data_IF_532083812278
#
_entry.id   IF_532083812278
#
_cell.length_a   1.000
_cell.length_b   1.000
_cell.length_c   1.000
_cell.angle_alpha   90.00
_cell.angle_beta   90.00
_cell.angle_gamma   90.00
#
_symmetry.space_group_name_H-M   'P 1'
#
loop_
_entity.id
_entity.type
_entity.pdbx_description
1 polymer ?
#
# COMPACT_ATOMS: atom_id res chain seq x y z
N UNK A 1 -5.75 -41.59 1.72
CA UNK A 1 -4.33 -41.44 2.19
C UNK A 1 -3.74 -40.51 1.78
N UNK A 2 -3.28 -40.28 0.36
CA UNK A 2 -2.20 -39.07 0.06
C UNK A 2 -2.55 -38.15 0.14
N UNK A 3 -3.57 -37.14 0.54
CA UNK A 3 -3.82 -35.96 0.50
C UNK A 3 -3.75 -34.87 2.17
N UNK A 4 -3.58 -36.08 3.53
CA UNK A 4 -3.26 -35.86 4.68
C UNK A 4 -1.98 -35.87 4.98
N UNK A 5 -1.25 -36.20 4.57
CA UNK A 5 0.16 -36.66 4.53
C UNK A 5 1.08 -35.29 4.05
N UNK A 6 0.25 -34.89 2.48
CA UNK A 6 1.18 -33.37 2.18
C UNK A 6 0.27 -32.13 3.47
N UNK A 7 -0.67 -32.36 3.82
CA UNK A 7 -0.77 -31.21 5.13
C UNK A 7 -0.06 -30.72 6.12
N UNK A 8 0.35 -32.37 7.13
CA UNK A 8 0.70 -32.37 7.95
C UNK A 8 2.28 -32.07 8.06
N UNK A 9 3.23 -32.57 6.60
CA UNK A 9 4.60 -31.95 6.77
C UNK A 9 4.68 -30.03 6.30
N UNK A 10 3.89 -29.86 5.73
CA UNK A 10 4.19 -28.51 5.44
C UNK A 10 4.17 -27.57 6.99
N UNK A 11 3.25 -27.83 8.11
CA UNK A 11 2.75 -27.18 8.91
C UNK A 11 4.36 -27.29 9.99
N UNK A 12 4.96 -28.42 9.99
CA UNK A 12 5.70 -28.56 11.22
C UNK A 12 7.13 -27.75 10.98
N UNK A 13 7.34 -27.20 9.73
CA UNK A 13 8.59 -26.11 9.08
C UNK A 13 8.18 -24.81 9.60
N UNK A 14 7.20 -24.32 9.43
CA UNK A 14 6.49 -22.86 9.74
C UNK A 14 6.33 -22.54 11.12
N UNK A 15 6.53 -23.92 12.20
CA UNK A 15 6.04 -23.53 13.71
C UNK A 15 7.68 -23.05 14.04
N UNK A 16 8.45 -23.49 13.70
CA UNK A 16 9.79 -23.11 14.63
C UNK A 16 10.32 -22.03 13.84
N UNK A 17 9.91 -21.21 12.98
CA UNK A 17 10.70 -19.97 12.60
C UNK A 17 9.96 -18.60 13.17
N UNK A 18 8.53 -19.19 13.41
CA UNK A 18 7.96 -17.66 14.29
C UNK A 18 8.34 -17.69 15.60
N UNK A 19 8.05 -18.72 16.64
CA UNK A 19 8.80 -18.42 17.41
C UNK A 19 9.88 -17.96 17.84
N UNK A 20 10.74 -17.67 17.20
CA UNK A 20 11.84 -16.97 17.40
C UNK A 20 12.22 -15.74 17.51
N UNK A 21 11.00 -14.94 16.74
CA UNK A 21 10.73 -13.35 16.44
C UNK A 21 10.03 -12.84 17.73
N UNK A 22 9.33 -13.79 18.73
CA UNK A 22 9.12 -13.17 19.66
C UNK A 22 9.92 -12.33 21.30
N UNK A 23 11.43 -12.64 21.08
CA UNK A 23 11.82 -12.52 21.99
C UNK A 23 13.00 -11.21 22.17
N UNK A 24 12.47 -10.09 21.18
CA UNK A 24 13.20 -8.88 21.73
C UNK A 24 12.14 -7.62 22.34
N UNK A 25 12.01 -7.86 23.58
CA UNK A 25 11.86 -6.78 24.78
C UNK A 25 12.55 -5.92 24.55
N UNK A 26 11.74 -4.93 23.63
CA UNK A 26 11.87 -3.14 23.68
C UNK A 26 11.74 -2.69 24.98
N UNK A 27 12.69 -1.65 25.29
CA UNK A 27 12.56 -0.58 26.39
C UNK A 27 11.53 0.28 26.17
N UNK A 28 10.91 1.17 27.31
CA UNK A 28 10.04 2.21 26.45
C UNK A 28 11.21 3.41 25.72
N UNK A 29 12.39 2.71 25.99
CA UNK A 29 13.54 4.30 25.56
C UNK A 29 13.76 3.95 24.41
N UNK A 30 13.98 2.65 23.75
CA UNK A 30 14.06 2.42 22.39
C UNK A 30 12.75 2.29 21.83
N UNK A 31 11.55 2.33 22.08
CA UNK A 31 10.28 2.72 21.43
C UNK A 31 10.33 4.55 21.14
N UNK A 32 10.46 5.35 22.02
CA UNK A 32 11.11 6.64 21.47
C UNK A 32 11.98 7.04 20.67
N UNK A 33 13.27 6.17 20.83
CA UNK A 33 14.24 6.51 19.84
C UNK A 33 14.25 5.98 18.46
N UNK A 34 13.42 4.91 17.84
CA UNK A 34 12.75 4.03 16.57
C UNK A 34 11.67 5.50 16.29
N UNK A 35 10.53 6.10 17.70
CA UNK A 35 9.54 6.49 16.62
C UNK A 35 10.44 8.27 16.24
N UNK A 36 11.26 8.92 16.92
CA UNK A 36 11.89 9.73 16.31
C UNK A 36 12.46 9.47 15.32
N UNK A 37 13.32 8.55 15.17
CA UNK A 37 14.30 8.21 13.66
C UNK A 37 13.28 8.02 12.66
N UNK A 38 12.16 7.24 12.89
CA UNK A 38 11.32 7.09 11.76
C UNK A 38 10.33 8.42 11.14
N UNK A 39 10.20 9.65 12.14
CA UNK A 39 9.87 10.88 12.43
C UNK A 39 10.32 11.75 11.03
N UNK A 40 11.77 11.93 11.83
CA UNK A 40 12.89 12.62 11.07
C UNK A 40 13.21 12.22 9.73
N UNK A 41 12.69 10.24 8.84
CA UNK A 41 13.07 10.25 7.61
C UNK A 41 11.84 10.74 7.42
N UNK A 42 10.84 10.43 7.78
CA UNK A 42 9.50 10.26 6.58
C UNK A 42 8.37 11.58 6.89
N UNK A 43 8.59 12.15 8.08
CA UNK A 43 7.38 13.43 8.41
C UNK A 43 8.17 14.89 8.60
N UNK A 44 9.81 14.45 9.15
CA UNK A 44 10.19 16.33 9.26
C UNK A 44 10.26 17.23 7.81
N UNK A 45 10.48 16.20 6.69
CA UNK A 45 10.67 17.48 5.33
C UNK A 45 9.02 18.18 5.53
N UNK A 46 8.16 17.52 5.82
CA UNK A 46 6.92 18.41 5.95
C UNK A 46 6.51 19.25 7.03
N UNK A 47 7.12 18.52 8.55
CA UNK A 47 5.86 18.75 9.91
C UNK A 47 7.63 19.75 10.81
N UNK A 48 8.91 19.64 10.01
CA UNK A 48 9.59 20.11 10.77
C UNK A 48 10.60 19.29 11.93
N UNK A 49 11.81 19.33 12.19
CA UNK A 49 12.21 18.50 12.87
C UNK A 49 11.63 18.31 14.13
N UNK A 50 10.94 19.70 15.01
CA UNK A 50 10.75 19.94 16.47
C UNK A 50 9.37 19.38 16.07
N UNK A 51 8.52 19.19 14.85
CA UNK A 51 7.32 19.40 14.46
C UNK A 51 6.64 20.68 14.72
N UNK A 52 7.52 20.97 14.93
CA UNK A 52 6.72 22.71 14.66
C UNK A 52 6.43 23.46 13.44
N UNK A 53 5.15 24.34 13.07
CA UNK A 53 4.67 24.53 11.39
C UNK A 53 5.85 25.51 10.91
N UNK A 54 5.79 25.38 9.53
CA UNK A 54 6.81 26.43 8.96
C UNK A 54 8.48 25.86 8.95
N UNK A 55 9.37 24.43 9.75
CA UNK A 55 10.17 24.15 9.40
C UNK A 55 10.67 23.31 8.71
N UNK A 56 9.15 22.61 8.42
CA UNK A 56 9.80 21.51 6.99
C UNK A 56 9.74 22.70 5.89
N UNK A 57 11.30 21.73 5.30
CA UNK A 57 11.98 22.45 3.99
C UNK A 57 10.82 22.78 2.76
N UNK A 58 9.83 21.43 3.22
CA UNK A 58 8.80 21.37 1.55
C UNK A 58 7.43 22.25 1.98
N UNK A 59 7.54 23.02 3.51
CA UNK A 59 6.07 23.81 3.70
C UNK A 59 5.49 24.43 2.97
N UNK A 60 6.85 25.41 2.36
CA UNK A 60 6.34 26.49 1.81
C UNK A 60 5.74 25.90 0.12
N UNK A 61 6.12 24.70 -0.18
CA UNK A 61 5.25 24.45 -1.13
C UNK A 61 3.97 23.56 -1.26
N UNK A 62 3.74 23.72 0.03
CA UNK A 62 2.57 22.29 0.22
C UNK A 62 1.24 23.51 -0.27
N UNK A 63 -0.01 23.09 -0.19
CA UNK A 63 -1.49 23.66 -0.54
C UNK A 63 -1.70 23.85 0.58
N UNK A 64 -2.61 24.20 0.84
CA UNK A 64 -3.30 24.19 2.10
C UNK A 64 -4.71 23.16 1.85
N UNK A 65 -4.82 22.64 2.84
CA UNK A 65 -4.28 22.78 3.98
C UNK A 65 -2.74 22.19 4.33
N UNK A 66 -2.01 23.28 4.81
CA UNK A 66 -0.68 22.73 5.31
C UNK A 66 -0.66 21.84 7.03
N UNK A 67 0.16 21.37 6.32
CA UNK A 67 0.94 20.40 7.98
C UNK A 67 0.82 20.90 8.98
N UNK A 68 0.00 20.24 10.07
CA UNK A 68 -0.55 20.32 11.08
C UNK A 68 0.90 21.10 12.41
N UNK A 69 1.13 22.28 12.90
CA UNK A 69 1.40 22.15 14.46
C UNK A 69 1.33 21.15 15.21
N UNK A 70 2.44 20.20 15.12
CA UNK A 70 2.40 19.09 16.44
C UNK A 70 2.97 18.79 17.48
N UNK A 71 3.57 20.81 17.81
CA UNK A 71 3.82 21.20 18.96
C UNK A 71 2.46 21.90 19.79
N UNK A 72 1.93 22.12 18.89
CA UNK A 72 0.26 22.72 19.63
C UNK A 72 -0.53 22.27 20.75
N UNK A 73 -0.06 22.05 22.09
CA UNK A 73 -1.11 21.37 22.71
C UNK A 73 -2.08 21.35 23.15
N UNK A 74 -2.76 22.88 22.77
CA UNK A 74 -4.16 23.01 23.02
C UNK A 74 -4.92 22.08 21.82
N UNK A 75 -4.39 22.10 20.49
CA UNK A 75 -5.08 21.38 19.63
C UNK A 75 -4.73 19.99 20.03
N UNK A 76 -3.29 19.22 20.00
CA UNK A 76 -2.84 18.26 19.50
C UNK A 76 -3.39 17.32 21.22
N UNK A 77 -3.81 17.91 22.16
CA UNK A 77 -3.99 16.70 23.70
C UNK A 77 -5.66 16.27 23.31
N UNK A 78 -6.34 17.31 21.88
CA UNK A 78 -7.86 16.67 21.65
C UNK A 78 -8.17 15.86 21.03
N UNK A 79 -6.99 14.86 20.43
CA UNK A 79 -6.52 13.91 19.50
C UNK A 79 -6.66 11.91 20.49
N UNK A 80 -7.36 11.52 20.34
CA UNK A 80 -6.64 10.18 20.82
C UNK A 80 -5.70 9.85 19.83
N UNK A 81 -4.66 8.86 20.52
CA UNK A 81 -4.04 8.29 20.16
C UNK A 81 -4.48 6.93 18.61
N UNK A 82 -5.52 6.79 18.76
CA UNK A 82 -5.72 6.17 17.68
C UNK A 82 -6.45 6.80 16.81
N UNK A 83 -6.43 7.89 16.78
CA UNK A 83 -7.24 9.25 15.80
C UNK A 83 -5.57 9.58 15.02
N UNK A 84 -4.25 10.13 15.74
CA UNK A 84 -3.27 9.86 15.35
C UNK A 84 -2.69 8.75 14.44
N UNK A 85 -2.70 7.83 14.79
CA UNK A 85 -2.62 6.31 14.16
C UNK A 85 -3.17 6.33 13.07
N UNK A 86 -4.56 6.36 13.05
CA UNK A 86 -5.35 6.27 11.73
C UNK A 86 -5.30 7.02 10.61
N UNK A 87 -5.07 8.69 11.33
CA UNK A 87 -4.27 9.37 10.31
C UNK A 87 -2.69 9.17 9.67
N UNK A 88 -2.13 8.30 10.03
CA UNK A 88 -0.77 8.30 9.25
C UNK A 88 -1.02 6.81 8.95
N UNK A 89 -2.10 5.95 9.24
CA UNK A 89 -2.37 4.23 8.70
C UNK A 89 -3.70 4.61 8.02
N UNK A 90 -4.19 5.20 7.46
CA UNK A 90 -5.42 5.29 6.64
C UNK A 90 -4.74 4.69 5.43
N UNK A 91 -6.28 4.26 4.28
CA UNK A 91 -6.51 4.16 3.47
C UNK A 91 -6.54 5.81 2.31
N UNK A 92 -5.86 5.52 1.15
CA UNK A 92 -6.02 6.87 0.82
C UNK A 92 -6.88 7.14 -0.22
N UNK A 93 -7.69 8.67 -0.29
CA UNK A 93 -8.90 8.37 -0.88
C UNK A 93 -9.22 9.40 -1.84
N UNK A 94 -9.98 9.71 -3.06
CA UNK A 94 -9.88 10.60 -3.99
C UNK A 94 -11.14 11.45 -3.52
N UNK A 95 -10.49 12.89 -3.17
CA UNK A 95 -10.77 13.90 -2.63
C UNK A 95 -11.11 14.46 -3.97
N UNK A 96 -11.64 14.51 -5.16
CA UNK A 96 -12.34 15.08 -6.55
C UNK A 96 -13.59 15.28 -6.27
N UNK A 97 -14.10 16.23 -6.51
CA UNK A 97 -15.56 16.46 -6.85
C UNK A 97 -16.23 15.90 -7.88
N UNK A 98 -16.30 15.11 -8.42
CA UNK A 98 -16.88 14.09 -9.34
C UNK A 98 -16.49 12.72 -9.63
N UNK A 99 -17.08 11.68 -8.90
CA UNK A 99 -16.34 10.14 -9.03
C UNK A 99 -15.27 9.92 -8.50
N UNK A 100 -15.12 11.10 -6.96
CA UNK A 100 -14.09 11.01 -5.76
C UNK A 100 -14.97 10.13 -5.26
N UNK A 101 -13.95 9.82 -3.98
CA UNK A 101 -14.40 8.62 -2.83
C UNK A 101 -15.70 9.56 -1.96
N UNK A 102 -16.80 8.95 -1.23
CA UNK A 102 -17.59 9.87 -0.34
C UNK A 102 -16.35 9.73 0.57
N UNK A 103 -16.29 11.01 1.33
CA UNK A 103 -15.76 11.62 2.75
C UNK A 103 -16.70 11.45 3.66
N UNK A 104 -16.45 11.28 4.75
CA UNK A 104 -17.63 11.81 6.15
C UNK A 104 -17.12 12.93 6.46
N UNK A 105 -17.79 13.75 7.02
CA UNK A 105 -17.62 14.26 7.79
C UNK A 105 -15.93 14.85 9.10
N UNK A 106 -16.26 13.59 9.57
CA UNK A 106 -15.01 13.07 10.23
C UNK A 106 -13.87 12.22 9.71
N UNK A 107 -13.76 12.25 8.12
CA UNK A 107 -12.62 11.61 8.05
C UNK A 107 -11.76 12.48 7.59
N UNK A 108 -10.52 12.16 7.77
CA UNK A 108 -9.08 12.53 7.38
C UNK A 108 -9.07 12.55 5.80
N UNK A 109 -9.04 13.37 5.06
CA UNK A 109 -8.67 12.75 3.31
C UNK A 109 -7.69 13.75 3.00
N UNK A 110 -6.83 14.78 3.04
CA UNK A 110 -6.03 15.00 2.76
C UNK A 110 -5.03 14.59 1.70
N UNK A 111 -4.89 14.18 0.46
CA UNK A 111 -4.28 13.79 -0.15
C UNK A 111 -2.90 14.04 0.24
N UNK A 112 -2.15 15.14 0.40
CA UNK A 112 -0.61 15.52 0.41
C UNK A 112 0.01 14.96 1.50
N UNK A 113 -0.73 14.79 2.51
CA UNK A 113 -0.44 13.28 3.68
C UNK A 113 -0.56 12.31 3.73
N UNK A 114 0.87 11.93 2.90
CA UNK A 114 0.65 10.18 2.68
C UNK A 114 0.13 8.98 3.84
N UNK A 115 -0.30 8.17 3.43
CA UNK A 115 -0.22 7.02 3.79
C UNK A 115 1.10 6.42 4.35
N UNK A 116 0.87 5.64 5.67
CA UNK A 116 2.22 5.17 5.70
C UNK A 116 2.03 3.51 5.89
N UNK A 117 0.81 3.16 6.20
CA UNK A 117 -0.22 1.82 6.11
C UNK A 117 0.96 0.60 5.51
N UNK A 118 0.92 0.89 4.21
CA UNK A 118 1.82 -0.19 3.33
C UNK A 118 3.08 0.10 3.35
N UNK A 119 3.70 0.51 4.28
CA UNK A 119 5.15 1.08 4.33
C UNK A 119 5.60 0.35 5.56
N UNK A 120 5.24 0.74 6.33
CA UNK A 120 5.26 0.72 8.44
C UNK A 120 4.45 -0.52 9.03
N UNK A 121 5.12 -1.18 9.94
CA UNK A 121 4.48 -1.99 10.92
C UNK A 121 3.35 -1.05 11.61
N UNK A 122 2.24 -1.97 12.05
CA UNK A 122 1.59 -1.13 13.32
C UNK A 122 2.52 -0.60 14.38
N UNK A 123 3.50 -1.85 15.11
CA UNK A 123 4.35 -1.18 16.00
C UNK A 123 5.47 -0.10 16.13
N UNK A 124 5.37 0.35 14.38
CA UNK A 124 6.41 1.58 14.37
C UNK A 124 5.83 2.70 13.83
N UNK A 125 4.00 2.61 13.24
CA UNK A 125 3.58 3.61 13.79
C UNK A 125 2.52 4.34 14.52
N UNK A 126 2.64 3.03 16.01
CA UNK A 126 2.98 3.32 17.35
C UNK A 126 4.04 4.35 18.08
N UNK A 127 5.32 3.82 17.42
CA UNK A 127 6.46 4.65 17.59
C UNK A 127 6.36 6.32 17.30
N UNK A 128 6.43 6.27 16.15
CA UNK A 128 5.89 7.59 15.46
C UNK A 128 4.37 8.41 16.46
N UNK A 129 3.51 7.60 16.54
CA UNK A 129 2.42 8.62 17.81
C UNK A 129 2.79 8.53 18.99
N UNK A 130 3.86 7.96 19.64
CA UNK A 130 4.60 8.07 20.67
C UNK A 130 5.23 9.37 20.81
N UNK A 131 6.17 9.59 19.83
CA UNK A 131 7.21 10.47 19.51
C UNK A 131 6.32 11.72 19.32
N UNK A 132 5.03 11.55 18.23
CA UNK A 132 4.38 12.86 18.44
C UNK A 132 3.87 13.29 19.55
N UNK A 133 3.26 12.69 20.62
CA UNK A 133 2.98 12.74 21.93
C UNK A 133 4.19 13.53 22.84
N UNK A 134 5.25 13.46 22.81
CA UNK A 134 6.14 13.61 22.88
C UNK A 134 6.36 15.72 22.99
N UNK A 135 6.17 15.44 21.23
CA UNK A 135 6.15 17.17 20.79
C UNK A 135 5.10 17.88 21.70
N UNK A 136 4.02 17.92 22.25
CA UNK A 136 3.31 18.23 22.97
C UNK A 136 3.02 18.29 24.30
N UNK A 137 4.30 17.26 24.97
CA UNK A 137 4.21 17.11 26.49
C UNK A 137 3.50 16.27 26.75
N UNK A 138 2.62 15.26 25.65
CA UNK A 138 2.14 14.34 26.38
C UNK A 138 2.79 12.84 26.12
N UNK A 139 2.05 11.78 26.90
CA UNK A 139 2.45 10.34 26.82
C UNK A 139 1.59 9.95 25.98
N UNK A 140 1.79 8.63 25.07
CA UNK A 140 0.64 7.86 24.40
C UNK A 140 0.33 7.17 25.71
N UNK A 141 -1.02 6.62 25.50
CA UNK A 141 -1.78 5.74 26.45
C UNK A 141 -1.60 4.19 26.18
N UNK A 142 -1.96 4.22 24.08
CA UNK A 142 -1.36 3.29 23.85
C UNK A 142 -0.59 1.88 24.19
N UNK A 143 -0.60 0.93 24.57
CA UNK A 143 0.68 -0.08 25.15
C UNK A 143 0.69 -1.53 24.03
N UNK A 144 1.83 -1.03 23.39
CA UNK A 144 2.48 -2.08 22.60
C UNK A 144 2.47 -3.22 23.13
N UNK A 145 3.23 -3.32 23.71
CA UNK A 145 3.84 -4.51 24.54
C UNK A 145 2.77 -5.26 25.06
N UNK A 146 1.89 -4.70 25.93
CA UNK A 146 -0.14 -5.16 25.91
C UNK A 146 -0.45 -5.96 24.72
N UNK A 147 -0.61 -5.21 23.74
CA UNK A 147 -1.17 -5.73 22.09
C UNK A 147 -0.95 -6.58 21.78
N UNK A 148 0.73 -6.67 22.11
CA UNK A 148 1.78 -7.77 21.81
C UNK A 148 1.06 -9.14 22.26
N UNK A 149 1.39 -9.53 23.42
CA UNK A 149 1.40 -10.19 24.38
C UNK A 149 -0.03 -10.82 24.12
N UNK A 150 -1.40 -9.78 23.87
CA UNK A 150 -2.62 -10.21 23.54
C UNK A 150 -3.00 -11.14 22.01
N UNK A 151 -2.06 -10.43 21.17
CA UNK A 151 -1.89 -11.31 19.42
C UNK A 151 -1.28 -12.15 19.88
N UNK A 152 -0.02 -12.65 20.41
CA UNK A 152 0.64 -13.62 20.82
C UNK A 152 -0.20 -14.94 21.23
N UNK A 153 -1.00 -14.52 22.66
CA UNK A 153 -1.95 -15.38 22.93
C UNK A 153 -2.73 -15.69 22.08
N UNK A 154 -3.56 -14.84 21.27
CA UNK A 154 -4.86 -15.48 20.52
C UNK A 154 -4.15 -16.39 19.02
N UNK A 155 -2.72 -16.13 18.71
CA UNK A 155 -2.06 -17.07 17.90
C UNK A 155 -1.91 -18.42 17.99
N UNK A 156 -1.47 -18.06 19.64
CA UNK A 156 -0.79 -19.78 20.15
C UNK A 156 -2.86 -20.38 20.72
N UNK A 157 -4.02 -19.68 20.66
CA UNK A 157 -5.19 -20.16 21.02
C UNK A 157 -5.60 -20.49 19.66
N UNK A 158 -5.29 -19.88 18.85
CA UNK A 158 -6.13 -20.46 16.95
C UNK A 158 -5.08 -21.75 16.22
N UNK A 159 -3.83 -21.85 16.73
CA UNK A 159 -2.98 -22.81 16.76
C UNK A 159 -3.31 -24.15 17.07
N UNK A 160 -3.95 -23.57 18.67
CA UNK A 160 -4.43 -25.09 19.29
C UNK A 160 -5.63 -25.65 18.58
N UNK A 161 -6.63 -24.75 18.51
CA UNK A 161 -7.66 -24.62 18.19
C UNK A 161 -7.51 -25.79 16.25
N UNK A 162 -7.10 -25.30 15.56
CA UNK A 162 -6.80 -26.06 14.84
C UNK A 162 -6.44 -27.34 14.51
N UNK A 163 -5.11 -27.41 15.78
CA UNK A 163 -4.45 -28.84 15.78
C UNK A 163 -5.51 -29.90 16.85
N UNK A 164 -6.62 -29.14 17.19
CA UNK A 164 -7.69 -29.98 17.93
C UNK A 164 -8.71 -30.18 16.62
N UNK A 165 -8.86 -29.54 15.93
CA UNK A 165 -9.92 -29.70 14.68
C UNK A 165 -9.40 -30.88 13.64
N UNK A 166 -8.41 -30.72 13.75
CA UNK A 166 -7.35 -31.54 12.54
C UNK A 166 -7.37 -33.41 13.24
N UNK A 167 -7.28 -33.20 14.24
CA UNK A 167 -7.11 -34.38 14.99
C UNK A 167 -8.73 -34.80 15.07
N UNK A 168 -10.29 -34.01 15.09
CA UNK A 168 -11.26 -34.80 15.00
C UNK A 168 -11.50 -35.12 13.55
N UNK A 169 -10.84 -34.40 13.14
CA UNK A 169 -11.62 -34.24 11.74
C UNK A 169 -10.76 -35.76 11.02
N UNK A 170 -9.45 -36.34 11.13
CA UNK A 170 -8.57 -37.58 11.11
C UNK A 170 -9.74 -38.05 11.58
N UNK A 171 -10.40 -38.32 12.89
CA UNK A 171 -10.64 -39.38 13.57
C UNK A 171 -11.95 -39.51 13.10
N UNK A 172 -13.00 -38.73 12.41
CA UNK A 172 -14.22 -39.14 12.02
C UNK A 172 -14.06 -39.21 10.30
N UNK A 173 -12.78 -39.04 9.47
CA UNK A 173 -12.29 -39.60 8.07
C UNK A 173 -12.17 -41.25 8.36
N UNK A 174 -11.18 -41.41 9.27
CA UNK A 174 -10.75 -42.74 9.85
C UNK A 174 -11.87 -43.92 10.16
N UNK A 175 -13.07 -43.16 11.06
CA UNK A 175 -14.58 -43.79 11.09
C UNK A 175 -15.32 -44.44 10.20
N UNK A 176 -14.98 -43.48 9.25
CA UNK A 176 -16.40 -43.11 7.87
C UNK A 176 -15.32 -44.48 6.61
N UNK A 177 -14.06 -44.41 6.95
CA UNK A 177 -13.38 -45.22 6.11
C UNK A 177 -13.47 -46.81 6.95
N UNK A 178 -13.40 -46.99 7.97
CA UNK A 178 -13.24 -48.34 8.70
C UNK A 178 -14.85 -48.49 8.42
N UNK A 179 -15.69 -47.85 8.46
CA UNK A 179 -17.34 -48.02 8.30
C UNK A 179 -17.54 -49.07 6.48
N UNK A 180 -16.92 -47.99 5.79
CA UNK A 180 -16.84 -48.38 4.65
C UNK A 180 -16.26 -49.67 3.79
N UNK A 181 -15.21 -49.92 4.51
CA UNK A 181 -14.51 -50.94 4.16
C UNK A 181 -15.36 -52.29 4.59
N UNK A 182 -15.88 -52.16 6.14
CA UNK A 182 -16.90 -53.41 6.65
C UNK A 182 -17.80 -53.63 5.41
N UNK A 183 -18.44 -52.47 5.34
CA UNK A 183 -19.68 -52.16 3.68
C UNK A 183 -19.27 -53.05 2.81
N UNK A 184 -17.97 -52.84 2.69
CA UNK A 184 -17.32 -53.33 1.12
C UNK A 184 -17.59 -55.27 1.52
N UNK A 185 -16.82 -55.20 2.51
CA UNK A 185 -16.45 -57.11 2.96
C UNK A 185 -18.17 -57.15 2.66
N UNK A 186 -18.83 -56.87 3.33
CA UNK A 186 -19.94 -57.56 3.63
C UNK A 186 -21.13 -57.68 2.49
N UNK A 187 -20.96 -56.88 1.59
CA UNK A 187 -21.64 -56.78 0.26
C UNK A 187 -20.96 -57.01 -1.21
N UNK A 188 -19.37 -57.21 -0.63
CA UNK A 188 -18.67 -58.31 -2.21
C UNK A 188 -18.95 -56.75 -3.17
N UNK A 189 -19.11 -55.70 -2.28
CA UNK A 189 -18.65 -54.57 -3.64
C UNK A 189 -18.16 -53.58 -2.92
N UNK A 190 -17.63 -52.74 -3.43
CA UNK A 190 -16.63 -51.52 -3.50
C UNK A 190 -17.86 -50.16 -2.77
N UNK A 191 -17.71 -49.86 -1.94
CA UNK A 191 -18.81 -48.92 -0.73
C UNK A 191 -17.17 -47.85 -0.49
N UNK A 192 -17.49 -46.86 -1.07
CA UNK A 192 -16.71 -45.64 -0.38
C UNK A 192 -17.21 -44.60 0.73
N UNK A 193 -16.25 -44.17 1.43
CA UNK A 193 -16.46 -43.61 2.46
C UNK A 193 -17.33 -42.52 2.27
N UNK A 194 -18.71 -42.02 2.82
CA UNK A 194 -19.72 -41.09 2.88
C UNK A 194 -18.95 -39.55 3.37
N UNK A 195 -18.34 -38.83 2.49
CA UNK A 195 -17.91 -37.52 2.45
C UNK A 195 -18.84 -36.96 3.86
N UNK A 196 -20.58 -36.94 3.65
CA UNK A 196 -21.22 -36.44 4.41
C UNK A 196 -21.18 -36.79 5.74
N UNK A 197 -20.37 -37.46 6.19
CA UNK A 197 -20.12 -38.28 7.60
C UNK A 197 -19.35 -37.80 8.19
N UNK A 198 -18.28 -36.50 7.85
CA UNK A 198 -17.56 -36.00 8.45
C UNK A 198 -17.56 -34.29 7.82
N UNK A 199 -18.40 -34.06 7.41
CA UNK A 199 -18.29 -33.03 6.69
C UNK A 199 -18.22 -31.90 7.43
N UNK A 200 -18.76 -31.55 8.75
CA UNK A 200 -19.14 -30.53 9.99
C UNK A 200 -17.67 -30.80 10.46
N UNK A 201 -16.65 -32.05 10.94
CA UNK A 201 -15.42 -31.78 11.31
C UNK A 201 -14.59 -30.75 10.12
N UNK A 202 -14.66 -31.17 8.81
CA UNK A 202 -13.72 -30.79 7.64
C UNK A 202 -14.04 -29.32 7.35
N UNK A 203 -15.25 -28.79 7.79
CA UNK A 203 -15.78 -27.09 8.21
C UNK A 203 -15.76 -26.47 8.95
N UNK A 204 -15.25 -27.12 10.51
CA UNK A 204 -14.68 -26.96 11.87
C UNK A 204 -13.26 -26.71 11.57
N UNK A 205 -12.16 -27.85 10.89
CA UNK A 205 -11.21 -27.39 10.61
C UNK A 205 -10.53 -26.63 9.69
N UNK A 206 -11.44 -25.94 8.65
CA UNK A 206 -11.52 -25.02 7.42
C UNK A 206 -11.56 -23.72 7.95
N UNK A 207 -13.04 -23.77 9.14
CA UNK A 207 -12.84 -22.26 9.80
C UNK A 207 -11.83 -21.99 10.93
N UNK A 208 -11.16 -22.90 11.55
CA UNK A 208 -9.99 -22.74 12.31
C UNK A 208 -8.76 -22.54 11.31
N UNK A 209 -8.72 -23.06 10.00
CA UNK A 209 -7.48 -22.67 9.44
C UNK A 209 -7.90 -21.36 8.97
N UNK A 210 -8.59 -20.60 8.81
CA UNK A 210 -8.97 -19.06 8.63
C UNK A 210 -8.78 -18.38 9.92
N UNK A 211 -9.17 -18.93 10.78
CA UNK A 211 -8.96 -17.93 12.24
C UNK A 211 -7.36 -18.32 12.37
N UNK A 212 -6.92 -19.29 12.55
CA UNK A 212 -5.04 -19.26 12.41
C UNK A 212 -4.51 -18.02 11.14
N UNK A 213 -4.72 -18.22 9.77
CA UNK A 213 -4.30 -17.72 9.19
C UNK A 213 -4.47 -16.32 9.36
N UNK A 214 -5.89 -15.75 9.76
CA UNK A 214 -6.21 -14.41 10.11
C UNK A 214 -5.20 -14.38 11.66
N UNK A 215 -5.01 -14.99 12.78
CA UNK A 215 -4.30 -14.32 13.72
C UNK A 215 -2.78 -14.62 13.34
N UNK A 216 -2.41 -15.01 12.20
CA UNK A 216 -1.06 -14.89 11.70
C UNK A 216 -1.14 -13.59 11.16
N UNK A 217 -1.92 -13.50 10.30
CA UNK A 217 -1.44 -11.88 9.69
C UNK A 217 -1.24 -11.04 10.20
N UNK A 218 -2.61 -10.91 11.28
CA UNK A 218 -2.56 -9.95 12.55
C UNK A 218 -1.43 -9.65 13.58
N UNK A 219 -0.81 -10.63 14.00
CA UNK A 219 0.69 -10.38 14.66
C UNK A 219 1.84 -10.09 13.41
N UNK A 220 1.40 -10.32 12.39
CA UNK A 220 2.46 -10.22 11.56
C UNK A 220 2.85 -9.16 11.05
N UNK A 221 1.46 -8.06 10.58
CA UNK A 221 1.19 -6.41 10.16
C UNK A 221 1.42 -6.00 11.45
N UNK A 222 1.35 -6.34 13.42
CA UNK A 222 2.37 -5.67 14.06
C UNK A 222 3.57 -5.65 13.88
N UNK A 223 4.23 -6.81 13.66
CA UNK A 223 5.51 -7.10 13.55
C UNK A 223 6.64 -6.17 12.81
N UNK A 224 5.95 -6.78 11.37
CA UNK A 224 6.52 -6.82 9.86
C UNK A 224 6.29 -5.27 9.38
N UNK A 225 6.91 -4.54 8.74
CA UNK A 225 7.08 -4.01 7.09
C UNK A 225 5.64 -4.42 6.13
N UNK A 226 4.90 -4.03 5.70
CA UNK A 226 4.39 -4.75 4.56
C UNK A 226 4.96 -4.83 3.81
N UNK A 227 5.14 -5.78 2.63
CA UNK A 227 5.61 -5.83 1.31
C UNK A 227 7.27 -5.70 1.44
N UNK A 228 7.80 -6.02 2.59
CA UNK A 228 9.21 -6.47 3.02
C UNK A 228 9.52 -7.67 1.76
N UNK A 229 10.68 -7.87 0.98
CA UNK A 229 11.21 -8.92 0.73
C UNK A 229 9.75 -9.53 -0.56
N UNK A 230 8.71 -8.77 -1.09
CA UNK A 230 7.81 -8.69 -1.91
C UNK A 230 8.57 -8.48 -3.34
N UNK A 231 8.43 -9.36 -4.51
CA UNK A 231 8.78 -8.82 -5.97
C UNK A 231 7.42 -8.43 -6.71
N UNK A 232 7.45 -7.12 -7.09
CA UNK A 232 6.50 -6.58 -8.06
C UNK A 232 6.86 -7.00 -9.23
N UNK A 233 5.84 -8.02 -9.84
CA UNK A 233 5.82 -8.72 -11.53
C UNK A 233 5.98 -7.37 -12.29
N UNK A 234 6.42 -7.59 -13.83
CA UNK A 234 6.06 -6.67 -14.66
C UNK A 234 5.31 -6.67 -15.58
N UNK A 235 4.23 -5.62 -15.40
CA UNK A 235 3.16 -5.83 -15.50
C UNK A 235 3.14 -5.17 -17.20
N UNK A 236 1.65 -6.23 -18.30
CA UNK A 236 1.56 -5.50 -19.42
C UNK A 236 0.86 -4.00 -18.87
N UNK A 237 1.42 -2.95 -19.35
CA UNK A 237 1.57 -1.67 -19.45
C UNK A 237 0.39 -1.09 -21.15
N UNK A 238 0.27 -2.00 -22.05
CA UNK A 238 -0.28 -2.09 -22.96
C UNK A 238 -1.97 -1.50 -22.82
N UNK A 239 -2.34 -0.49 -23.81
CA UNK A 239 -3.53 -0.20 -23.76
C UNK A 239 -3.97 -0.18 -24.84
N UNK A 240 -5.47 0.47 -25.49
CA UNK A 240 -6.52 0.44 -26.59
C UNK A 240 -5.97 1.81 -26.69
N UNK A 241 -5.99 2.67 -28.04
CA UNK A 241 -5.94 3.78 -28.22
C UNK A 241 -6.92 4.67 -27.73
N UNK A 242 -8.46 3.87 -28.00
CA UNK A 242 -9.41 4.33 -27.51
C UNK A 242 -9.92 4.84 -26.11
N UNK A 243 -8.92 4.31 -25.38
CA UNK A 243 -8.85 4.07 -23.95
C UNK A 243 -8.13 5.08 -22.93
N UNK A 244 -7.00 5.46 -24.17
CA UNK A 244 -5.46 5.71 -23.56
C UNK A 244 -5.55 7.13 -22.84
N UNK A 245 -6.36 8.33 -23.81
CA UNK A 245 -6.65 9.69 -23.27
C UNK A 245 -7.55 9.30 -21.38
N UNK A 246 -8.93 8.60 -21.63
CA UNK A 246 -9.30 8.25 -20.32
C UNK A 246 -8.38 7.78 -19.79
N UNK A 247 -7.63 6.72 -19.61
CA UNK A 247 -6.61 6.39 -18.72
C UNK A 247 -5.72 7.37 -18.08
N UNK A 248 -5.23 8.18 -18.93
CA UNK A 248 -4.17 9.45 -18.67
C UNK A 248 -4.89 10.24 -18.15
N UNK A 249 -6.14 10.69 -18.43
CA UNK A 249 -6.95 12.26 -17.80
C UNK A 249 -7.10 11.05 -15.95
N UNK A 250 -7.64 9.99 -15.69
CA UNK A 250 -7.47 9.33 -14.66
C UNK A 250 -6.53 9.59 -13.65
N UNK A 251 -4.80 8.93 -14.71
CA UNK A 251 -4.05 8.85 -13.92
C UNK A 251 -3.48 10.37 -13.54
N UNK A 252 -3.48 11.42 -14.36
CA UNK A 252 -3.52 12.72 -13.81
C UNK A 252 -4.64 13.31 -12.09
N UNK A 253 -5.59 12.91 -12.76
CA UNK A 253 -6.52 12.86 -11.28
C UNK A 253 -6.51 12.30 -9.49
N UNK A 254 -5.68 10.96 -10.45
CA UNK A 254 -5.33 10.12 -8.87
C UNK A 254 -3.76 10.61 -8.62
N UNK A 255 -3.18 11.29 -9.62
CA UNK A 255 -1.69 11.75 -9.05
C UNK A 255 -2.06 12.68 -7.95
N UNK A 256 -2.91 13.86 -8.56
CA UNK A 256 -2.87 15.21 -7.86
C UNK A 256 -4.12 14.97 -6.59
N UNK A 257 -5.26 14.07 -6.35
CA UNK A 257 -6.57 14.60 -5.62
C UNK A 257 -6.50 13.06 -4.58
N UNK A 258 -5.77 11.96 -5.37
CA UNK A 258 -6.19 10.76 -4.37
C UNK A 258 -4.55 10.42 -3.69
N UNK A 259 -3.62 10.48 -4.46
CA UNK A 259 -2.52 9.79 -3.99
C UNK A 259 -1.12 11.19 -3.69
N UNK A 260 -2.02 12.38 -3.75
CA UNK A 260 -1.34 13.50 -3.75
C UNK A 260 0.20 13.71 -3.76
N UNK A 261 0.59 13.42 -4.96
CA UNK A 261 1.90 12.86 -5.68
C UNK A 261 2.34 14.48 -5.53
N UNK A 262 2.02 15.25 -6.07
CA UNK A 262 2.23 17.04 -6.27
C UNK A 262 2.49 17.35 -4.64
N UNK A 263 2.17 17.01 -3.70
CA UNK A 263 2.70 17.41 -1.87
C UNK A 263 4.09 16.74 -1.96
N UNK A 264 4.80 16.07 -2.95
CA UNK A 264 6.18 15.93 -2.90
C UNK A 264 6.58 15.98 -3.97
N UNK A 265 6.13 15.72 -5.22
CA UNK A 265 7.00 15.65 -6.77
C UNK A 265 6.91 17.35 -7.44
N UNK A 266 7.40 17.76 -7.74
CA UNK A 266 7.57 18.79 -8.55
C UNK A 266 6.80 18.40 -10.05
N UNK A 267 6.31 19.35 -10.71
CA UNK A 267 6.25 19.53 -12.35
C UNK A 267 5.78 20.63 -12.87
N UNK A 268 7.04 21.38 -13.29
CA UNK A 268 7.63 22.44 -13.63
C UNK A 268 7.79 23.55 -12.55
N UNK A 269 7.04 24.71 -11.90
CA UNK A 269 7.79 25.56 -10.78
C UNK A 269 6.37 25.14 -9.59
N UNK A 270 5.66 24.34 -9.98
CA UNK A 270 4.39 23.60 -9.46
C UNK A 270 4.97 22.37 -8.40
N UNK A 271 3.99 21.92 -7.62
CA UNK A 271 4.29 20.94 -6.56
C UNK A 271 5.75 21.08 -5.64
N UNK A 272 5.77 19.89 -4.76
CA UNK A 272 7.12 19.40 -3.60
C UNK A 272 7.71 19.39 -3.75
N UNK A 273 9.09 19.37 -2.92
CA UNK A 273 10.48 18.97 -3.21
C UNK A 273 11.05 18.04 -2.30
N UNK A 274 10.21 17.32 -1.97
CA UNK A 274 10.81 16.11 -1.30
C UNK A 274 11.05 14.79 -1.90
N UNK A 275 10.22 14.97 -3.31
CA UNK A 275 10.64 13.81 -4.07
C UNK A 275 11.26 14.70 -5.32
N UNK A 276 12.33 13.94 -6.63
CA UNK A 276 12.52 14.36 -7.42
C UNK A 276 11.10 15.01 -8.72
N UNK A 277 11.61 16.50 -9.31
CA UNK A 277 11.12 16.66 -10.47
C UNK A 277 10.65 15.17 -11.38
N UNK A 278 9.05 15.75 -11.74
CA UNK A 278 8.81 14.70 -12.67
C UNK A 278 8.33 14.67 -14.25
N UNK A 279 8.95 16.50 -13.88
CA UNK A 279 8.55 16.76 -16.19
C UNK A 279 8.95 16.23 -16.72
N UNK A 280 10.06 15.30 -16.40
CA UNK A 280 10.98 14.73 -17.72
C UNK A 280 10.36 12.80 -17.71
N UNK A 281 9.59 12.86 -16.15
CA UNK A 281 9.70 11.65 -16.16
C UNK A 281 9.71 10.51 -17.09
N UNK A 282 8.66 10.81 -18.39
CA UNK A 282 8.25 10.05 -19.31
C UNK A 282 9.37 10.15 -20.42
N UNK A 283 10.48 10.94 -20.17
CA UNK A 283 11.46 10.52 -21.23
C UNK A 283 12.35 9.71 -20.53
N UNK A 284 12.40 9.84 -19.46
CA UNK A 284 13.64 9.66 -18.24
C UNK A 284 13.70 8.04 -18.10
N UNK A 285 12.14 7.42 -17.80
CA UNK A 285 11.81 6.15 -17.12
C UNK A 285 10.91 5.69 -17.58
N UNK A 286 11.31 4.25 -17.35
CA UNK A 286 10.70 3.07 -18.38
C UNK A 286 9.31 2.91 -17.47
N UNK A 287 8.22 2.70 -18.09
CA UNK A 287 6.95 2.32 -17.56
C UNK A 287 6.50 1.28 -16.85
N UNK A 288 7.25 0.12 -17.15
CA UNK A 288 6.80 -0.96 -16.17
C UNK A 288 7.43 -0.51 -14.92
N UNK A 289 8.96 -0.26 -14.54
CA UNK A 289 9.86 -0.05 -14.08
C UNK A 289 9.29 1.53 -12.79
N UNK A 290 8.35 2.37 -13.26
CA UNK A 290 7.49 3.34 -12.77
C UNK A 290 6.66 2.80 -11.92
N UNK A 291 5.59 1.75 -12.49
CA UNK A 291 4.25 1.01 -12.29
C UNK A 291 4.65 0.16 -10.49
N UNK A 292 6.00 -0.47 -11.07
CA UNK A 292 6.47 -1.34 -9.85
C UNK A 292 7.04 -0.60 -8.86
N UNK A 293 7.62 0.95 -9.13
CA UNK A 293 7.77 1.53 -7.98
C UNK A 293 6.64 2.30 -7.53
N UNK A 294 5.35 2.42 -8.11
CA UNK A 294 4.20 3.09 -7.47
C UNK A 294 3.91 1.59 -6.62
N UNK A 295 3.67 0.32 -6.90
CA UNK A 295 3.60 -0.43 -5.93
C UNK A 295 4.15 -0.80 -5.07
N UNK A 296 5.29 -0.88 -4.87
CA UNK A 296 6.03 -1.16 -3.96
C UNK A 296 7.65 -0.80 -4.01
N UNK A 297 7.61 0.91 -3.53
CA UNK A 297 9.08 1.37 -3.78
C UNK A 297 10.33 0.95 -2.57
N UNK A 298 9.67 0.40 -1.41
CA UNK A 298 10.78 -0.28 -0.85
C UNK A 298 11.20 -1.55 -1.03
N UNK A 299 10.54 -1.95 -2.04
CA UNK A 299 11.06 -3.88 -2.91
C UNK A 299 12.05 -3.27 -3.69
N UNK A 300 12.32 -1.97 -4.20
CA UNK A 300 12.83 -1.88 -5.27
C UNK A 300 14.04 -0.87 -4.35
N UNK A 301 14.18 0.05 -3.46
CA UNK A 301 15.05 0.51 -2.29
C UNK A 301 14.33 1.00 -1.41
N UNK A 302 14.92 0.34 -0.49
CA UNK A 302 14.27 0.04 1.06
C UNK A 302 14.95 1.37 2.01
N UNK A 303 15.56 2.48 1.83
CA UNK A 303 15.87 3.03 2.16
C UNK A 303 15.16 4.65 1.48
N UNK A 304 14.49 4.54 0.31
CA UNK A 304 13.23 5.04 -0.14
C UNK A 304 12.65 5.87 1.09
N UNK A 305 12.50 7.57 0.98
CA UNK A 305 11.31 8.22 1.17
C UNK A 305 9.92 8.24 0.62
N UNK A 306 9.74 7.82 -0.37
CA UNK A 306 8.61 7.59 -0.67
C UNK A 306 7.89 6.21 -0.47
N UNK A 307 6.90 6.24 0.43
CA UNK A 307 6.18 5.50 1.11
C UNK A 307 5.26 4.93 -0.39
N UNK A 308 5.15 3.27 0.14
CA UNK A 308 4.08 2.59 -0.20
C UNK A 308 2.79 3.20 0.01
N UNK A 309 2.01 3.88 -0.98
CA UNK A 309 0.79 4.63 -0.93
C UNK A 309 -0.42 3.61 -0.70
N UNK A 310 -0.62 2.26 -1.48
CA UNK A 310 -1.13 1.34 -2.05
C UNK A 310 -2.10 1.32 -2.91
N UNK A 311 -1.32 1.63 -4.22
CA UNK A 311 -2.03 1.72 -5.52
C UNK A 311 -2.41 0.38 -5.81
N UNK A 312 -3.94 0.22 -5.93
CA UNK A 312 -4.29 -0.94 -6.77
C UNK A 312 -3.20 -1.03 -8.48
N UNK A 313 -3.66 -1.96 -9.23
CA UNK A 313 -3.30 -2.16 -10.17
C UNK A 313 -3.82 -1.38 -11.67
N UNK A 314 -5.11 -1.05 -11.44
CA UNK A 314 -5.58 0.03 -12.28
C UNK A 314 -5.02 1.30 -12.20
N UNK A 315 -4.96 1.89 -10.60
CA UNK A 315 -4.87 2.91 -10.15
C UNK A 315 -2.84 3.34 -10.74
N UNK A 316 -2.50 2.06 -10.37
CA UNK A 316 -0.72 2.09 -10.92
C UNK A 316 -0.58 2.10 -12.17
N UNK A 317 -1.42 1.49 -12.61
CA UNK A 317 -1.05 1.72 -14.51
C UNK A 317 -1.71 2.93 -14.81
N UNK A 318 -2.78 3.61 -14.24
CA UNK A 318 -3.04 4.79 -14.97
C UNK A 318 -2.36 6.13 -14.47
N UNK A 319 -1.64 5.81 -13.50
CA UNK A 319 -0.69 7.16 -12.94
C UNK A 319 0.66 6.88 -13.99
N UNK A 320 0.91 5.31 -14.13
CA UNK A 320 2.56 5.35 -14.84
C UNK A 320 2.19 5.80 -16.02
N UNK A 321 0.87 5.60 -16.84
CA UNK A 321 0.71 6.08 -17.96
C UNK A 321 0.27 7.69 -18.66
N UNK A 322 -0.05 8.45 -17.41
CA UNK A 322 -0.34 9.70 -16.89
C UNK A 322 1.64 9.99 -16.86
N UNK A 323 2.17 9.88 -15.83
CA UNK A 323 3.59 9.61 -16.10
C UNK A 323 4.87 9.48 -17.19
N UNK A 324 4.41 8.86 -18.12
CA UNK A 324 4.56 8.53 -19.61
C UNK A 324 4.13 9.96 -20.67
N UNK A 325 3.51 10.79 -20.16
CA UNK A 325 3.44 11.81 -20.75
C UNK A 325 3.90 13.02 -20.77
N UNK A 326 5.12 13.28 -19.44
CA UNK A 326 5.38 14.33 -19.21
C UNK A 326 6.60 13.79 -19.60
N UNK A 327 7.32 14.71 -20.74
CA UNK A 327 8.46 14.89 -20.97
C UNK A 327 9.05 15.73 -21.37
N UNK A 328 9.16 16.72 -20.83
CA UNK A 328 9.07 18.48 -20.70
C UNK A 328 8.57 18.95 -21.24
N UNK A 329 8.93 20.52 -21.06
CA UNK A 329 8.42 21.48 -21.99
C UNK A 329 9.74 20.82 -23.20
N UNK A 330 9.04 21.19 -24.74
CA UNK A 330 9.62 21.31 -25.67
C UNK A 330 9.81 22.41 -26.28
N UNK A 331 11.05 22.95 -25.66
CA UNK A 331 11.77 24.00 -26.05
C UNK A 331 12.02 24.41 -26.79
N UNK A 332 11.28 25.30 -27.57
CA UNK A 332 11.54 25.39 -28.95
C UNK A 332 11.90 24.13 -30.35
N UNK A 333 10.63 23.92 -30.96
CA UNK A 333 11.21 24.19 -32.58
C UNK A 333 11.78 23.19 -32.95
N UNK A 334 11.72 21.90 -33.58
CA UNK A 334 11.72 21.45 -34.24
C UNK A 334 10.70 21.90 -35.35
N UNK A 335 11.36 23.40 -35.93
CA UNK A 335 10.97 23.34 -37.47
C UNK A 335 10.29 22.75 -38.25
N UNK A 336 9.04 22.47 -38.32
CA UNK A 336 8.75 21.70 -39.29
C UNK A 336 9.24 22.26 -40.23
N UNK A 337 9.98 21.65 -41.75
CA UNK A 337 10.45 22.16 -42.66
C UNK A 337 9.03 23.35 -43.04
N UNK A 338 9.73 24.87 -43.03
CA UNK A 338 8.47 25.49 -43.30
C UNK A 338 7.43 25.27 -45.17
N UNK A 339 6.48 24.70 -44.75
CA UNK A 339 5.68 24.57 -46.59
C UNK A 339 6.42 26.64 -46.42
N UNK A 340 6.99 26.34 -47.65
CA UNK A 340 7.10 27.62 -48.31
C UNK A 340 5.72 27.98 -49.10
N UNK A 341 5.34 29.36 -48.82
CA UNK A 341 3.94 29.76 -49.27
C UNK A 341 3.93 29.57 -50.56
N UNK A 342 2.79 29.15 -51.07
CA UNK A 342 2.63 28.60 -52.41
C UNK A 342 2.59 29.73 -53.05
N UNK A 343 3.61 29.93 -53.85
CA UNK A 343 4.32 31.25 -55.05
C UNK A 343 2.62 31.76 -55.88
N UNK A 344 2.64 32.44 -55.52
CA UNK A 344 1.23 33.45 -56.44
C UNK A 344 1.42 33.94 -58.21
N UNK A 345 0.40 33.09 -58.72
CA UNK A 345 0.34 32.81 -60.00
C UNK A 345 1.13 34.31 -60.91
N UNK A 346 1.67 33.57 -61.53
CA UNK A 346 2.18 35.01 -63.14
C UNK A 346 0.97 35.63 -63.27
N UNK A 347 1.63 36.64 -63.95
CA UNK A 347 1.07 37.42 -64.16
C UNK A 347 0.13 37.17 -65.82
N UNK A 348 -0.44 37.24 -66.46
CA UNK A 348 -0.92 36.92 -67.87
C UNK A 348 0.29 38.01 -68.53
N UNK A 349 0.56 37.42 -70.14
CA UNK A 349 1.65 37.91 -71.11
C UNK A 349 1.06 39.33 -71.87
N UNK A 350 1.57 40.30 -71.70
CA UNK A 350 0.81 41.60 -72.31
C UNK A 350 0.33 41.14 -73.79
N UNK A 351 -0.89 41.76 -74.47
CA UNK A 351 -1.42 41.93 -75.81
C UNK A 351 -0.21 42.74 -76.25
N UNK A 352 0.54 42.13 -77.14
CA UNK A 352 0.86 42.88 -78.45
C UNK A 352 -0.21 43.65 -79.43
N UNK A 353 -0.45 44.75 -79.02
CA UNK A 353 -1.50 45.79 -79.90
C UNK A 353 -0.81 45.09 -81.35
N UNK A 354 -1.63 44.87 -82.40
CA UNK A 354 -1.50 44.92 -83.85
C UNK A 354 -1.98 46.32 -84.02
N UNK A 355 -1.52 47.24 -85.08
CA UNK A 355 -2.10 48.13 -85.45
C UNK A 355 -2.78 48.91 -85.96
#
# INVERSE_FOLDING_TARGET
>A
MKAARLYALGIVGAVVYVWAMVTVAGCANEQGAKGHELYSHYCSPCHGESGKQNEGFNWSSMPDPKPKDLTNKSEMSTFKDEDIFNTISRDMKDTSEVGGDEIGDDDFAVPTMPTFKYTLSEEEVWAIVGYVRGLHGMKMEFKVEERKKQLAAALQTAQTNLEQATKAYEAAEKQASEEAEKKSEALKKDVEPDESSYADELAAMSKAKKELDAAQATMTNLVTRPGKGTSVPRPDITIKPDQLAKTVALGQRLYENKYGCNGCHSIGPDGGKVGPALDRAGFRLNGTWVYRWLKNPQAMNAETRMPALGLNDADAKAVTLYLTTLRGESEGEFAAPAVAPAAAPAPPPAEKKKK
#
